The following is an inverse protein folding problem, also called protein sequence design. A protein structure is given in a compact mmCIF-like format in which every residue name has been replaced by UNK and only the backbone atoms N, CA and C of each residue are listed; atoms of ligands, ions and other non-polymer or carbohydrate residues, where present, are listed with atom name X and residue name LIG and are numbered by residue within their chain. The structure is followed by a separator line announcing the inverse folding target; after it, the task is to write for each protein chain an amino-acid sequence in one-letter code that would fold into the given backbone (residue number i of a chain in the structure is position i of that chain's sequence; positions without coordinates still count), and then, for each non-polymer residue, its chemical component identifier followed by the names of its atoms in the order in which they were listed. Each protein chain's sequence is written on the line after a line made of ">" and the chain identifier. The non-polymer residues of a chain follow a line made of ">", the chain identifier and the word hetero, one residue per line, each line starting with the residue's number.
data_IF_954992977865
#
_entry.id   IF_954992977865
#
_cell.length_a   1.000
_cell.length_b   1.000
_cell.length_c   1.000
_cell.angle_alpha   90.00
_cell.angle_beta   90.00
_cell.angle_gamma   90.00
#
_symmetry.space_group_name_H-M   'P 1'
#
loop_
_entity.id
_entity.type
_entity.pdbx_description
1 polymer ?
#
# COMPACT_ATOMS: atom_id res chain seq x y z
N UNK A 1 73.41 34.76 -27.82
CA UNK A 1 74.67 33.60 -27.71
C UNK A 1 74.14 32.54 -26.66
N UNK A 2 74.59 31.19 -26.76
CA UNK A 2 74.15 29.62 -25.99
C UNK A 2 72.53 29.45 -25.80
N UNK A 3 72.61 28.62 -26.38
CA UNK A 3 71.70 27.08 -26.09
C UNK A 3 71.83 26.53 -24.43
N UNK A 4 70.47 26.04 -23.96
CA UNK A 4 70.61 24.88 -23.68
C UNK A 4 69.59 23.97 -23.96
N UNK A 5 69.23 23.16 -23.99
CA UNK A 5 68.29 21.87 -24.03
C UNK A 5 68.26 21.19 -22.50
N UNK A 6 67.18 20.29 -22.12
CA UNK A 6 67.34 19.44 -21.66
C UNK A 6 65.79 18.83 -21.37
N UNK A 7 65.42 17.27 -21.41
CA UNK A 7 64.13 17.13 -21.81
C UNK A 7 63.61 15.28 -20.49
N UNK A 8 62.05 15.60 -21.00
CA UNK A 8 61.51 14.55 -19.49
C UNK A 8 61.67 13.88 -18.85
N UNK A 9 60.48 14.01 -17.90
CA UNK A 9 60.27 12.55 -17.33
C UNK A 9 58.52 12.72 -16.82
N UNK A 10 58.36 11.03 -17.05
CA UNK A 10 56.39 10.86 -16.69
C UNK A 10 56.65 10.52 -15.50
N UNK A 11 55.75 11.78 -14.68
CA UNK A 11 55.12 10.45 -13.43
C UNK A 11 53.19 10.86 -13.04
N UNK A 12 52.65 9.91 -13.31
CA UNK A 12 51.07 10.04 -12.35
C UNK A 12 50.86 8.65 -11.85
N UNK A 13 50.00 9.02 -10.64
CA UNK A 13 48.80 9.69 -9.79
C UNK A 13 48.78 9.72 -8.87
N UNK A 14 48.38 11.18 -8.35
CA UNK A 14 47.78 10.97 -6.69
C UNK A 14 46.46 11.80 -6.87
N UNK A 15 45.86 10.80 -6.25
CA UNK A 15 43.80 10.98 -5.46
C UNK A 15 43.93 12.16 -4.94
N UNK A 16 42.62 12.71 -5.18
CA UNK A 16 42.44 13.88 -4.77
C UNK A 16 41.92 14.16 -2.96
N UNK A 17 42.07 13.97 -2.08
CA UNK A 17 42.36 14.73 -0.22
C UNK A 17 40.77 14.77 -0.43
N UNK A 18 40.62 13.85 0.74
CA UNK A 18 39.07 14.12 1.71
C UNK A 18 39.27 15.64 2.23
N UNK A 19 38.22 16.65 2.39
CA UNK A 19 38.51 18.25 2.97
C UNK A 19 37.86 17.31 4.60
N UNK A 20 38.71 17.92 5.55
CA UNK A 20 38.93 18.03 6.53
C UNK A 20 38.26 19.18 7.26
N UNK A 21 37.00 18.85 8.21
CA UNK A 21 36.70 20.06 9.23
C UNK A 21 37.15 20.67 9.33
N UNK A 22 37.22 22.34 9.86
CA UNK A 22 38.13 22.93 11.35
C UNK A 22 37.60 22.83 12.70
N UNK A 23 37.96 22.60 13.79
CA UNK A 23 37.44 22.40 14.76
C UNK A 23 37.83 23.67 15.69
N UNK A 24 36.54 23.84 16.07
CA UNK A 24 36.34 25.43 17.14
C UNK A 24 35.93 26.72 16.63
N UNK A 25 34.68 27.07 16.77
CA UNK A 25 33.80 28.62 16.00
C UNK A 25 32.57 28.13 17.44
N UNK A 26 32.26 28.86 18.27
CA UNK A 26 30.78 29.00 18.76
C UNK A 26 30.06 29.95 17.96
N UNK A 27 28.99 29.63 17.22
CA UNK A 27 27.47 30.21 16.93
C UNK A 27 26.89 30.23 17.67
N UNK A 28 26.61 31.45 18.44
CA UNK A 28 25.65 32.19 19.00
C UNK A 28 24.17 32.55 17.93
N UNK A 29 23.16 32.49 18.43
CA UNK A 29 21.69 32.85 17.73
C UNK A 29 21.53 33.03 16.70
N UNK A 30 21.00 31.68 15.76
CA UNK A 30 20.27 32.00 14.62
C UNK A 30 18.56 31.44 15.18
N UNK A 31 17.47 31.98 16.02
CA UNK A 31 16.23 31.40 15.89
C UNK A 31 15.45 31.49 14.49
N UNK A 32 14.92 30.23 14.18
CA UNK A 32 13.63 30.31 13.64
C UNK A 32 13.19 28.84 13.44
N UNK A 33 12.36 27.62 14.21
CA UNK A 33 12.56 26.73 13.91
C UNK A 33 12.57 26.02 12.88
N UNK A 34 12.96 24.94 12.47
CA UNK A 34 13.00 23.92 12.00
C UNK A 34 13.58 22.68 13.30
N UNK A 35 12.62 22.18 14.05
CA UNK A 35 13.37 21.37 14.74
C UNK A 35 13.34 20.09 14.21
N UNK A 36 14.75 19.87 14.51
CA UNK A 36 15.05 17.98 14.10
C UNK A 36 14.56 17.17 14.83
N UNK A 37 13.44 16.91 14.68
CA UNK A 37 12.34 15.37 15.41
C UNK A 37 13.84 14.33 15.10
N UNK A 38 14.16 13.73 15.53
CA UNK A 38 14.83 12.34 15.43
C UNK A 38 13.90 11.79 14.28
N UNK A 39 14.40 10.98 13.49
CA UNK A 39 13.97 9.58 12.58
C UNK A 39 12.66 9.06 13.77
N UNK A 40 11.66 9.14 13.73
CA UNK A 40 10.30 8.35 13.26
C UNK A 40 10.55 7.07 12.16
N UNK A 41 11.29 6.23 12.47
CA UNK A 41 11.28 5.05 11.61
C UNK A 41 9.80 4.91 11.65
N UNK A 42 8.72 5.57 10.74
CA UNK A 42 7.70 4.74 10.24
C UNK A 42 7.92 4.48 8.89
N UNK A 43 7.86 2.88 9.04
CA UNK A 43 7.94 2.14 8.03
C UNK A 43 6.20 2.06 7.66
N UNK A 44 6.01 2.98 6.53
CA UNK A 44 4.64 2.65 6.40
C UNK A 44 4.05 1.79 6.21
N UNK A 45 3.01 1.03 7.06
CA UNK A 45 2.63 -0.27 6.41
C UNK A 45 1.08 0.48 5.85
N UNK A 46 1.32 0.10 4.57
CA UNK A 46 0.19 0.67 3.70
C UNK A 46 -0.55 -1.05 3.79
N UNK A 47 -1.17 -1.72 4.94
CA UNK A 47 -2.15 -2.55 4.81
C UNK A 47 -3.36 -1.97 5.98
N UNK A 48 -3.75 -1.06 4.89
CA UNK A 48 -5.02 -0.87 5.14
C UNK A 48 -5.89 -1.24 4.27
N UNK A 49 -6.99 -1.86 3.80
CA UNK A 49 -7.39 -2.34 3.21
C UNK A 49 -7.40 -3.29 1.48
N UNK A 50 -8.31 -4.24 1.59
CA UNK A 50 -8.21 -5.35 0.49
C UNK A 50 -7.28 -6.57 0.44
N UNK A 51 -7.36 -7.40 1.75
CA UNK A 51 -6.79 -8.75 1.22
C UNK A 51 -7.94 -9.14 0.13
N UNK A 52 -6.97 -9.34 -0.73
CA UNK A 52 -7.44 -10.19 -2.06
C UNK A 52 -6.49 -10.98 -2.50
N UNK A 53 -7.07 -11.95 -3.38
CA UNK A 53 -5.88 -12.56 -3.54
C UNK A 53 -4.60 -12.41 -4.93
N UNK A 54 -4.26 -11.06 -4.02
CA UNK A 54 -3.63 -10.57 -5.41
C UNK A 54 -1.87 -10.00 -4.30
N UNK A 55 -1.38 -10.79 -3.34
CA UNK A 55 -0.26 -10.30 -2.46
C UNK A 55 0.65 -10.07 -2.84
N UNK A 56 1.13 -9.82 -4.82
CA UNK A 56 2.40 -9.66 -5.32
C UNK A 56 1.62 -7.78 -5.81
N UNK A 57 0.36 -7.79 -6.02
CA UNK A 57 0.28 -6.31 -5.74
C UNK A 57 0.57 -5.13 -4.99
N UNK A 58 0.08 -6.15 -3.86
CA UNK A 58 0.60 -5.03 -2.59
C UNK A 58 1.81 -4.55 -2.14
N UNK A 59 2.48 -6.17 -2.44
CA UNK A 59 4.25 -5.83 -2.33
C UNK A 59 4.95 -4.45 -2.96
N UNK A 60 4.44 -4.53 -4.76
CA UNK A 60 4.56 -3.86 -5.60
C UNK A 60 3.85 -2.14 -5.57
N UNK A 61 2.96 -2.16 -4.59
CA UNK A 61 1.67 -0.99 -4.20
C UNK A 61 2.99 -0.33 -3.16
N UNK A 62 3.33 -1.39 -2.25
CA UNK A 62 3.73 -0.77 -0.63
C UNK A 62 5.07 -0.35 -1.25
N UNK A 63 5.96 -1.01 -2.36
CA UNK A 63 7.18 -0.63 -2.80
C UNK A 63 7.29 0.63 -3.60
N UNK A 64 6.68 0.63 -4.34
CA UNK A 64 6.20 2.20 -5.78
C UNK A 64 5.44 3.35 -4.56
N UNK A 65 5.17 3.35 -3.48
CA UNK A 65 4.33 4.46 -2.85
C UNK A 65 5.43 4.79 -2.04
N UNK A 66 6.56 3.90 -1.64
CA UNK A 66 7.54 3.95 -0.88
C UNK A 66 8.49 4.82 -1.33
N UNK A 67 8.82 4.25 -3.06
CA UNK A 67 9.78 4.79 -3.60
C UNK A 67 9.51 6.19 -4.21
N UNK A 68 8.17 6.56 -4.21
CA UNK A 68 8.13 8.05 -4.47
C UNK A 68 7.74 8.97 -3.59
N UNK A 69 7.42 8.30 -2.05
CA UNK A 69 7.57 9.07 -0.98
C UNK A 69 9.13 9.09 -0.62
N UNK A 70 10.06 8.43 -0.52
CA UNK A 70 11.41 8.32 -1.00
C UNK A 70 12.12 9.46 -2.02
N UNK A 71 11.62 9.09 -3.32
CA UNK A 71 12.19 10.18 -4.21
C UNK A 71 11.61 11.81 -3.73
N UNK A 72 10.17 11.61 -3.79
CA UNK A 72 9.72 13.28 -3.28
C UNK A 72 10.37 13.55 -1.92
N UNK A 73 11.02 13.09 -0.74
CA UNK A 73 11.68 13.55 0.28
C UNK A 73 13.33 13.29 -0.03
N UNK A 74 13.75 12.31 -1.02
CA UNK A 74 15.26 13.02 -1.65
C UNK A 74 15.07 14.21 -1.99
N UNK A 75 14.69 14.41 -2.73
CA UNK A 75 14.53 15.64 -3.42
C UNK A 75 14.78 17.67 -2.63
N UNK A 76 14.24 16.81 -1.29
CA UNK A 76 14.42 18.06 0.01
C UNK A 76 15.23 17.68 0.92
N UNK A 77 16.31 17.13 0.42
CA UNK A 77 17.79 17.70 0.99
C UNK A 77 18.27 16.64 2.01
N UNK A 78 18.57 15.63 1.89
CA UNK A 78 19.08 14.28 2.35
C UNK A 78 20.66 14.82 1.79
N UNK A 79 21.95 14.95 2.46
CA UNK A 79 23.04 15.28 2.18
C UNK A 79 23.62 14.09 1.32
N UNK A 80 24.05 14.22 0.03
CA UNK A 80 24.36 13.63 -1.10
C UNK A 80 24.75 12.22 -1.09
N UNK A 81 25.06 11.89 0.53
CA UNK A 81 26.02 10.91 1.00
C UNK A 81 25.44 10.03 2.15
N UNK A 82 23.78 9.59 1.74
CA UNK A 82 23.39 8.56 2.17
C UNK A 82 23.31 7.09 1.93
N UNK A 83 23.65 6.41 2.76
CA UNK A 83 23.47 4.82 1.97
C UNK A 83 22.18 4.45 1.86
N UNK A 84 21.55 4.58 0.98
CA UNK A 84 20.51 4.25 0.43
C UNK A 84 19.96 2.66 0.17
N UNK A 85 20.93 2.08 -0.20
CA UNK A 85 20.86 0.57 -0.39
C UNK A 85 20.54 0.11 0.74
N UNK A 86 21.40 0.50 2.25
CA UNK A 86 21.09 -0.11 3.49
C UNK A 86 19.86 0.28 4.07
N UNK A 87 19.33 1.46 3.53
CA UNK A 87 17.70 2.40 3.88
C UNK A 87 16.65 0.56 3.10
N UNK A 88 16.61 1.08 2.32
CA UNK A 88 16.01 -0.08 1.00
C UNK A 88 16.25 -1.29 1.89
N UNK A 89 17.09 -2.10 2.23
CA UNK A 89 16.68 -3.50 2.87
C UNK A 89 16.29 -3.76 4.18
N UNK A 90 16.37 -2.48 4.66
CA UNK A 90 15.95 -2.48 6.51
C UNK A 90 14.49 -2.16 6.33
N UNK A 91 14.21 -1.28 5.21
CA UNK A 91 12.69 -1.05 5.36
C UNK A 91 12.23 -2.57 4.56
N UNK A 92 12.42 -2.98 3.73
CA UNK A 92 11.81 -4.15 2.90
C UNK A 92 11.47 -5.14 4.17
N UNK A 93 12.74 -5.58 4.89
CA UNK A 93 13.03 -6.18 5.93
C UNK A 93 12.00 -6.63 7.32
N UNK A 94 11.63 -5.11 7.97
CA UNK A 94 10.69 -4.62 8.22
C UNK A 94 9.50 -4.86 8.21
N UNK A 95 9.26 -4.56 6.98
CA UNK A 95 7.76 -4.37 6.24
C UNK A 95 7.16 -6.09 5.73
N UNK A 96 8.40 -7.03 5.62
CA UNK A 96 8.22 -8.13 5.67
C UNK A 96 7.60 -9.31 6.95
N UNK A 97 8.41 -8.33 8.28
CA UNK A 97 8.37 -8.94 9.24
C UNK A 97 6.59 -8.96 10.06
N UNK A 98 6.71 -7.93 9.63
CA UNK A 98 5.42 -6.90 10.11
C UNK A 98 4.05 -7.40 9.41
N UNK A 99 4.36 -7.93 8.07
CA UNK A 99 2.87 -8.35 7.52
C UNK A 99 3.01 -9.82 7.99
N UNK A 100 3.67 -10.99 8.26
CA UNK A 100 3.74 -11.91 8.78
C UNK A 100 3.36 -11.94 10.06
N UNK A 101 3.75 -11.04 11.23
CA UNK A 101 3.48 -10.45 12.43
C UNK A 101 1.67 -9.96 12.43
N UNK A 102 1.33 -9.08 11.59
CA UNK A 102 0.00 -8.70 11.27
C UNK A 102 -1.11 -9.88 11.28
N UNK A 103 -0.74 -11.27 9.95
CA UNK A 103 -1.27 -12.28 9.99
C UNK A 103 -1.53 -12.82 10.79
N UNK A 104 -0.63 -13.69 11.79
CA UNK A 104 -0.51 -14.31 12.64
C UNK A 104 -1.84 -13.86 14.03
N UNK A 105 -1.52 -12.15 14.06
CA UNK A 105 -2.33 -11.86 15.44
C UNK A 105 -4.03 -11.54 14.58
N UNK A 106 -4.31 -11.54 13.18
CA UNK A 106 -5.47 -11.45 12.51
C UNK A 106 -6.06 -12.89 12.58
N UNK A 107 -5.26 -14.08 11.96
CA UNK A 107 -5.62 -15.50 11.82
C UNK A 107 -6.03 -15.77 13.57
N UNK A 108 -4.99 -15.52 14.23
CA UNK A 108 -5.52 -15.87 16.08
C UNK A 108 -7.20 -15.26 16.15
N UNK A 109 -7.37 -14.64 15.97
CA UNK A 109 -8.92 -13.76 16.56
C UNK A 109 -9.71 -14.45 15.86
N UNK A 110 -9.50 -14.26 14.59
CA UNK A 110 -10.50 -15.06 13.43
C UNK A 110 -11.23 -16.95 14.27
N UNK A 111 -9.49 -17.57 14.75
CA UNK A 111 -9.41 -18.24 15.08
C UNK A 111 -10.34 -18.87 16.00
N UNK A 112 -10.01 -17.90 17.24
CA UNK A 112 -11.03 -17.45 18.19
C UNK A 112 -12.66 -17.44 18.51
N UNK A 113 -12.88 -16.10 17.33
CA UNK A 113 -14.21 -16.46 17.09
C UNK A 113 -15.19 -17.55 16.62
N UNK A 114 -14.12 -18.47 15.71
CA UNK A 114 -14.84 -19.55 15.13
C UNK A 114 -15.05 -20.90 15.66
N UNK A 115 -13.96 -20.99 16.66
CA UNK A 115 -13.95 -21.66 18.03
C UNK A 115 -15.30 -20.99 18.56
N UNK A 116 -15.18 -20.24 19.13
CA UNK A 116 -16.86 -19.37 19.87
C UNK A 116 -17.99 -19.94 18.94
N UNK A 117 -17.96 -19.57 17.65
CA UNK A 117 -19.34 -20.39 16.91
C UNK A 117 -19.84 -21.60 16.96
N UNK A 118 -18.48 -22.11 16.98
CA UNK A 118 -18.70 -23.86 17.08
C UNK A 118 -19.05 -24.24 18.37
N UNK A 119 -18.87 -24.09 19.41
CA UNK A 119 -19.13 -23.95 20.24
C UNK A 119 -20.81 -23.95 21.29
N UNK A 120 -20.78 -22.32 20.64
CA UNK A 120 -22.33 -22.00 20.47
C UNK A 120 -23.17 -22.88 19.76
N UNK A 121 -22.76 -23.28 18.55
CA UNK A 121 -23.91 -23.91 17.46
C UNK A 121 -23.79 -24.95 18.08
N UNK A 122 -23.38 -25.90 18.40
CA UNK A 122 -22.86 -27.46 19.08
C UNK A 122 -23.87 -27.58 20.67
N UNK A 123 -23.54 -26.78 21.32
CA UNK A 123 -23.92 -26.51 22.31
C UNK A 123 -25.89 -26.17 22.53
N UNK A 124 -25.79 -25.69 21.07
CA UNK A 124 -27.34 -25.43 20.73
C UNK A 124 -28.00 -27.03 20.56
N UNK A 125 -26.79 -27.62 19.63
CA UNK A 125 -27.76 -28.67 18.76
C UNK A 125 -27.69 -29.98 20.23
N UNK A 126 -26.95 -29.88 21.48
CA UNK A 126 -26.92 -31.07 22.50
C UNK A 126 -27.99 -30.10 23.18
N UNK A 127 -28.55 -29.12 23.77
CA UNK A 127 -29.97 -28.70 23.99
C UNK A 127 -31.21 -28.95 23.28
N UNK A 128 -31.06 -29.25 22.22
CA UNK A 128 -32.26 -29.58 21.33
C UNK A 128 -32.59 -30.72 21.67
N UNK A 129 -31.44 -31.85 21.98
CA UNK A 129 -31.47 -32.94 21.89
C UNK A 129 -32.26 -33.42 23.04
N UNK A 130 -31.38 -32.95 24.48
CA UNK A 130 -31.95 -32.79 25.69
C UNK A 130 -33.12 -32.65 25.57
N UNK A 131 -34.09 -31.27 25.46
CA UNK A 131 -35.59 -31.14 25.71
C UNK A 131 -36.35 -31.57 24.69
N UNK A 132 -35.69 -32.09 23.73
CA UNK A 132 -36.43 -33.41 23.02
C UNK A 132 -36.67 -34.59 23.51
N UNK A 133 -36.22 -35.26 24.29
CA UNK A 133 -35.85 -36.04 24.74
C UNK A 133 -35.81 -36.26 26.67
N UNK A 134 -36.05 -35.17 27.26
CA UNK A 134 -36.00 -34.92 28.43
C UNK A 134 -35.29 -35.59 29.13
N UNK A 135 -33.58 -35.49 28.97
CA UNK A 135 -32.41 -35.92 29.11
C UNK A 135 -32.15 -35.02 30.22
N UNK A 136 -30.67 -35.34 31.39
CA UNK A 136 -30.40 -34.97 32.31
C UNK A 136 -28.98 -33.96 31.40
N UNK A 137 -29.56 -32.42 32.23
CA UNK A 137 -28.47 -31.99 31.78
C UNK A 137 -26.69 -32.61 32.20
N UNK A 138 -25.94 -32.19 31.63
CA UNK A 138 -24.27 -33.48 31.72
C UNK A 138 -24.21 -34.24 30.99
N UNK A 139 -25.31 -34.91 30.54
CA UNK A 139 -25.46 -36.62 30.48
C UNK A 139 -24.93 -36.64 28.82
N UNK A 140 -25.16 -35.90 28.03
CA UNK A 140 -24.57 -35.45 26.59
C UNK A 140 -23.79 -34.18 26.44
N UNK A 141 -22.24 -35.10 26.36
CA UNK A 141 -21.28 -34.08 25.65
C UNK A 141 -20.79 -34.04 24.45
N UNK A 142 -19.75 -33.34 23.91
CA UNK A 142 -19.54 -33.58 22.81
C UNK A 142 -18.86 -34.62 22.06
N UNK A 143 -18.09 -35.54 23.13
CA UNK A 143 -17.67 -36.45 22.77
C UNK A 143 -18.79 -37.88 22.31
N UNK A 144 -19.83 -37.90 22.78
CA UNK A 144 -20.60 -38.76 23.09
C UNK A 144 -22.03 -38.50 21.68
N UNK A 145 -22.02 -37.23 21.42
CA UNK A 145 -22.80 -36.44 20.90
C UNK A 145 -23.61 -37.45 19.90
N UNK A 146 -22.88 -37.96 18.75
CA UNK A 146 -23.29 -38.69 17.81
C UNK A 146 -23.74 -40.26 18.22
N UNK A 147 -23.22 -40.59 19.48
CA UNK A 147 -23.50 -41.94 19.57
C UNK A 147 -24.93 -42.05 20.11
N UNK A 148 -25.35 -40.63 21.20
CA UNK A 148 -26.93 -40.51 21.93
C UNK A 148 -27.87 -40.29 20.49
N UNK A 149 -26.92 -39.29 19.32
CA UNK A 149 -28.34 -39.30 18.45
C UNK A 149 -29.02 -40.58 17.63
N UNK A 150 -27.56 -41.69 17.76
CA UNK A 150 -28.18 -42.64 17.10
C UNK A 150 -28.97 -43.45 17.97
N UNK A 151 -29.04 -43.64 19.29
CA UNK A 151 -29.86 -44.02 20.86
C UNK A 151 -31.56 -43.34 20.23
N UNK A 152 -31.02 -41.92 20.13
CA UNK A 152 -32.35 -41.25 20.38
C UNK A 152 -33.05 -41.35 19.49
N UNK A 153 -32.77 -41.76 18.00
CA UNK A 153 -33.42 -42.40 16.70
C UNK A 153 -34.13 -43.32 16.59
N UNK A 154 -32.95 -44.37 17.13
CA UNK A 154 -33.61 -46.05 17.37
C UNK A 154 -34.65 -46.28 18.39
N UNK A 155 -34.62 -45.31 19.42
CA UNK A 155 -35.72 -45.37 20.23
C UNK A 155 -37.27 -44.39 20.20
N UNK A 156 -36.94 -43.73 19.53
CA UNK A 156 -38.19 -42.86 19.15
C UNK A 156 -37.83 -42.16 17.68
N UNK A 157 -38.37 -42.97 16.31
CA UNK A 157 -38.14 -42.40 15.31
C UNK A 157 -38.53 -41.18 14.77
N UNK A 158 -40.25 -41.21 15.43
CA UNK A 158 -40.80 -39.87 14.99
C UNK A 158 -41.26 -38.70 15.54
N UNK A 159 -40.22 -38.75 17.23
CA UNK A 159 -39.84 -37.68 17.87
C UNK A 159 -38.63 -37.11 17.20
N UNK A 160 -37.65 -37.85 16.88
CA UNK A 160 -36.22 -37.43 16.20
C UNK A 160 -36.22 -36.70 15.18
N UNK A 161 -37.54 -36.99 14.10
CA UNK A 161 -37.62 -36.17 12.91
C UNK A 161 -38.04 -34.77 12.96
N UNK A 162 -38.64 -34.58 13.96
CA UNK A 162 -39.03 -33.20 14.65
C UNK A 162 -38.03 -32.14 15.13
N UNK A 163 -36.88 -33.17 15.01
CA UNK A 163 -35.62 -32.27 15.83
C UNK A 163 -34.64 -31.41 14.87
N UNK A 164 -34.50 -30.14 14.26
CA UNK A 164 -33.49 -29.57 13.60
C UNK A 164 -32.17 -29.17 14.06
N UNK A 165 -31.76 -30.13 13.84
CA UNK A 165 -29.79 -29.97 14.03
C UNK A 165 -29.58 -28.92 13.08
N UNK A 166 -28.46 -27.96 13.66
CA UNK A 166 -27.63 -27.17 12.60
C UNK A 166 -26.54 -27.82 12.46
N UNK A 167 -25.74 -27.97 11.49
CA UNK A 167 -24.56 -28.33 10.85
C UNK A 167 -23.30 -27.38 11.17
N UNK A 168 -22.43 -27.74 12.26
CA UNK A 168 -21.47 -27.39 13.12
C UNK A 168 -20.11 -27.80 12.33
N UNK A 169 -19.34 -27.06 11.27
CA UNK A 169 -18.58 -27.06 10.71
C UNK A 169 -17.55 -26.22 10.86
N UNK A 170 -16.08 -26.51 11.81
CA UNK A 170 -15.06 -25.15 12.15
C UNK A 170 -14.41 -25.27 10.66
N UNK A 171 -13.98 -25.66 9.77
CA UNK A 171 -13.60 -25.07 8.28
C UNK A 171 -14.68 -23.96 7.74
N UNK A 172 -15.97 -24.27 8.13
CA UNK A 172 -17.23 -23.20 7.30
C UNK A 172 -16.89 -21.65 7.51
N UNK A 173 -16.83 -22.12 9.37
CA UNK A 173 -16.36 -21.06 9.87
C UNK A 173 -15.66 -20.06 10.07
N UNK A 174 -14.62 -20.77 9.44
CA UNK A 174 -12.86 -20.13 9.19
C UNK A 174 -12.81 -19.72 7.73
N UNK A 175 -13.76 -20.22 6.75
CA UNK A 175 -13.62 -19.86 5.25
C UNK A 175 -14.59 -18.80 5.43
N UNK A 176 -15.63 -18.61 6.39
CA UNK A 176 -16.04 -17.33 6.07
C UNK A 176 -15.80 -15.71 6.35
N UNK A 177 -14.21 -15.30 6.49
CA UNK A 177 -13.56 -14.71 7.01
C UNK A 177 -13.67 -13.45 5.69
N UNK A 178 -14.59 -12.57 6.26
CA UNK A 178 -14.81 -11.46 5.22
C UNK A 178 -13.53 -10.58 5.22
N UNK A 179 -13.71 -10.18 3.59
CA UNK A 179 -12.72 -9.29 3.06
C UNK A 179 -12.84 -8.26 3.44
N UNK A 180 -11.82 -6.92 3.24
CA UNK A 180 -12.14 -5.12 3.50
C UNK A 180 -12.73 -5.06 5.07
N UNK A 181 -13.56 -4.11 5.19
CA UNK A 181 -13.84 -3.46 5.90
C UNK A 181 -14.37 -4.15 7.48
N UNK A 182 -15.36 -5.46 7.11
CA UNK A 182 -15.82 -6.34 7.82
C UNK A 182 -15.01 -6.85 8.76
N UNK A 183 -13.87 -6.89 8.12
CA UNK A 183 -12.57 -7.76 8.96
C UNK A 183 -12.59 -6.57 10.55
N UNK A 184 -12.17 -5.37 10.51
CA UNK A 184 -12.21 -4.68 11.32
C UNK A 184 -13.45 -4.53 12.06
N UNK A 185 -14.25 -4.31 11.53
CA UNK A 185 -15.55 -3.55 11.89
C UNK A 185 -16.33 -4.63 12.67
N UNK A 186 -16.24 -5.73 12.04
CA UNK A 186 -17.27 -6.83 12.60
C UNK A 186 -16.71 -7.98 13.13
N UNK A 187 -15.31 -8.72 13.13
CA UNK A 187 -14.95 -9.85 13.32
C UNK A 187 -14.54 -9.46 14.06
N UNK A 188 -13.69 -8.26 14.33
CA UNK A 188 -12.72 -8.15 15.29
C UNK A 188 -13.27 -7.28 16.46
N UNK A 189 -14.57 -6.39 16.36
CA UNK A 189 -15.10 -6.23 17.25
C UNK A 189 -15.92 -7.02 17.82
N UNK A 190 -16.74 -8.34 16.89
CA UNK A 190 -17.54 -9.22 18.16
C UNK A 190 -16.72 -9.85 18.99
N UNK A 191 -15.37 -10.19 18.64
CA UNK A 191 -14.12 -10.67 19.46
C UNK A 191 -13.84 -10.17 20.75
N UNK A 192 -13.09 -8.64 20.46
CA UNK A 192 -13.20 -8.02 21.52
C UNK A 192 -14.48 -8.16 22.57
N UNK A 193 -15.61 -8.24 22.14
CA UNK A 193 -16.75 -8.19 23.25
C UNK A 193 -16.75 -9.41 24.01
N UNK A 194 -15.82 -10.50 23.70
CA UNK A 194 -15.84 -11.67 24.34
C UNK A 194 -14.92 -11.68 25.10
N UNK A 195 -13.74 -10.85 25.22
CA UNK A 195 -12.56 -10.91 25.90
C UNK A 195 -12.85 -9.84 27.57
N UNK A 196 -12.33 -10.48 28.51
CA UNK A 196 -12.19 -9.79 29.48
C UNK A 196 -11.37 -8.17 29.54
N UNK A 197 -12.03 -7.68 30.02
CA UNK A 197 -11.52 -5.99 30.30
C UNK A 197 -11.96 -5.44 28.51
N UNK A 198 -13.29 -6.15 27.88
CA UNK A 198 -13.23 -5.54 26.31
C UNK A 198 -13.60 -4.16 25.89
N UNK A 199 -13.36 -2.65 27.24
CA UNK A 199 -13.16 -1.59 26.80
C UNK A 199 -11.92 -1.29 26.70
N UNK A 200 -11.09 -1.54 27.52
CA UNK A 200 -9.60 -1.53 26.88
C UNK A 200 -9.01 -1.94 26.13
N UNK A 201 -9.07 -2.98 25.49
CA UNK A 201 -8.88 -3.96 23.93
C UNK A 201 -9.68 -3.09 22.88
N UNK A 202 -10.50 -2.65 23.13
CA UNK A 202 -11.32 -1.72 22.12
C UNK A 202 -10.71 -0.28 21.83
N UNK A 203 -10.26 0.35 22.94
CA UNK A 203 -9.52 1.39 22.48
C UNK A 203 -8.21 1.29 22.19
N UNK A 204 -7.47 0.37 22.73
CA UNK A 204 -6.08 -0.12 21.58
C UNK A 204 -6.32 -0.43 21.05
N UNK A 205 -7.20 -0.98 20.04
CA UNK A 205 -7.36 -1.66 18.66
C UNK A 205 -7.56 -0.15 18.20
N UNK A 206 -8.41 0.69 18.08
CA UNK A 206 -9.18 1.50 17.48
C UNK A 206 -7.97 2.73 16.91
N UNK A 207 -7.07 3.03 18.10
CA UNK A 207 -6.13 3.72 18.27
C UNK A 207 -4.70 3.09 17.64
N UNK A 208 -4.54 2.05 17.46
CA UNK A 208 -3.34 1.68 16.63
C UNK A 208 -4.05 1.73 15.41
N UNK A 209 -5.19 1.24 14.79
CA UNK A 209 -5.91 1.75 13.28
C UNK A 209 -5.84 3.00 12.71
N UNK A 210 -6.14 3.87 14.05
CA UNK A 210 -6.34 5.23 13.36
C UNK A 210 -4.67 5.47 13.45
N UNK A 211 -3.54 5.36 14.09
CA UNK A 211 -2.42 5.99 14.10
C UNK A 211 -1.73 4.83 12.73
N UNK A 212 -1.82 3.62 12.26
CA UNK A 212 -1.87 3.14 10.83
C UNK A 212 -2.37 4.09 10.06
N UNK A 213 -3.99 4.32 9.81
CA UNK A 213 -4.44 4.77 8.93
C UNK A 213 -3.31 6.46 8.87
N UNK A 214 -3.20 7.25 10.12
CA UNK A 214 -2.58 8.41 10.08
C UNK A 214 -0.92 8.42 9.44
N UNK A 215 -0.58 7.78 9.99
CA UNK A 215 1.17 7.42 8.68
C UNK A 215 1.11 7.70 7.49
N UNK A 216 0.10 7.29 6.83
CA UNK A 216 -0.11 6.70 5.31
C UNK A 216 -0.32 7.69 4.91
N UNK A 217 -1.51 8.33 5.58
CA UNK A 217 -2.11 9.73 4.89
C UNK A 217 -0.70 10.88 4.73
N UNK A 218 0.15 11.17 6.04
CA UNK A 218 1.28 12.06 5.74
C UNK A 218 1.89 11.63 4.53
N UNK A 219 2.38 11.01 4.14
CA UNK A 219 3.41 10.34 2.87
C UNK A 219 1.75 10.64 1.78
N UNK A 220 0.78 9.97 2.26
CA UNK A 220 -0.32 10.45 0.88
C UNK A 220 -0.17 11.93 0.14
N UNK A 221 -0.16 12.80 1.50
CA UNK A 221 -0.44 14.14 1.23
C UNK A 221 1.06 14.94 0.93
N UNK A 222 2.11 14.49 1.14
CA UNK A 222 3.29 14.93 0.75
C UNK A 222 3.22 14.49 -0.63
N UNK A 223 3.14 13.54 -1.37
CA UNK A 223 3.02 13.14 -2.68
C UNK A 223 2.04 13.86 -3.10
N UNK A 224 0.93 14.60 -3.23
CA UNK A 224 0.48 15.57 -4.01
C UNK A 224 1.13 16.87 -3.77
N UNK A 225 1.23 17.67 -2.51
CA UNK A 225 1.72 18.71 -2.33
C UNK A 225 3.26 19.34 -2.94
N UNK A 226 3.70 18.19 -2.87
CA UNK A 226 5.38 18.62 -4.24
C UNK A 226 5.22 18.55 -4.96
N UNK A 227 4.68 17.84 -6.09
CA UNK A 227 4.23 17.80 -7.37
C UNK A 227 3.51 19.51 -7.97
N UNK A 228 2.30 19.27 -6.75
CA UNK A 228 1.46 20.70 -7.12
C UNK A 228 2.88 22.20 -6.84
N UNK A 229 3.77 22.25 -6.23
CA UNK A 229 4.52 23.07 -5.71
C UNK A 229 5.27 23.25 -6.95
N UNK A 230 6.10 22.48 -7.40
CA UNK A 230 6.40 22.39 -8.94
C UNK A 230 6.31 22.50 -9.93
N UNK A 231 5.04 22.22 -10.15
CA UNK A 231 4.28 22.64 -11.53
C UNK A 231 3.87 23.78 -11.17
N UNK A 232 4.17 25.16 -10.29
CA UNK A 232 3.86 26.09 -10.34
C UNK A 232 2.69 26.84 -10.27
N UNK A 233 1.37 26.17 -10.12
CA UNK A 233 0.21 25.83 -10.47
C UNK A 233 -0.70 27.26 -9.49
N UNK A 234 0.59 27.91 -8.28
CA UNK A 234 0.00 28.95 -7.58
C UNK A 234 1.23 29.81 -7.43
N UNK A 235 1.15 31.26 -7.28
CA UNK A 235 2.08 31.67 -6.87
C UNK A 235 3.12 31.72 -5.96
N UNK A 236 4.75 32.16 -6.11
CA UNK A 236 5.29 31.75 -5.52
C UNK A 236 5.37 32.29 -3.87
N UNK A 237 4.35 33.26 -3.59
CA UNK A 237 4.62 34.09 -2.24
C UNK A 237 3.02 33.51 -1.85
N UNK A 238 2.64 32.82 -2.14
CA UNK A 238 1.84 31.94 -1.10
C UNK A 238 2.33 31.15 -0.09
N UNK A 239 2.32 31.07 1.22
CA UNK A 239 2.64 30.21 2.13
C UNK A 239 2.42 28.26 1.58
N UNK A 240 3.15 27.41 2.09
CA UNK A 240 3.05 25.94 1.44
C UNK A 240 2.02 26.09 2.25
N UNK A 241 1.72 26.20 3.64
CA UNK A 241 0.53 25.73 4.67
C UNK A 241 -1.36 26.28 4.04
N UNK A 242 -1.07 27.14 3.43
CA UNK A 242 -2.38 27.29 2.55
C UNK A 242 -2.77 26.79 1.32
N UNK A 243 -1.60 26.08 0.34
CA UNK A 243 -1.78 24.73 -0.49
C UNK A 243 -2.25 24.00 -0.04
N UNK A 244 -1.42 23.60 1.33
CA UNK A 244 -2.09 22.25 2.26
C UNK A 244 -3.68 22.54 2.61
N UNK A 245 -3.67 23.17 3.18
CA UNK A 245 -5.22 23.91 3.42
C UNK A 245 -6.13 23.70 2.50
N UNK A 246 -5.41 24.29 1.24
CA UNK A 246 -6.93 24.25 0.08
C UNK A 246 -7.10 23.05 -0.35
N UNK A 247 -5.83 21.76 -0.35
CA UNK A 247 -5.94 20.24 -0.75
C UNK A 247 -6.82 19.76 0.17
N UNK A 248 -6.63 19.94 1.65
CA UNK A 248 -6.88 19.04 2.30
C UNK A 248 -8.67 19.39 2.41
N UNK A 249 -9.02 21.16 2.32
CA UNK A 249 -10.63 21.36 1.94
C UNK A 249 -11.60 20.63 0.63
N UNK A 250 -10.69 20.86 -0.51
CA UNK A 250 -11.35 19.94 -1.52
C UNK A 250 -11.62 18.51 -1.54
N UNK A 251 -10.35 17.71 -0.96
CA UNK A 251 -10.19 16.31 -0.32
C UNK A 251 -11.63 16.34 0.43
N UNK A 252 -11.82 16.85 1.39
CA UNK A 252 -13.19 17.28 2.42
C UNK A 252 -14.26 17.22 1.55
N UNK A 253 -14.27 18.19 0.43
CA UNK A 253 -15.89 17.99 -0.32
C UNK A 253 -16.10 16.86 -1.01
N UNK A 254 -14.46 16.60 -1.79
CA UNK A 254 -14.99 15.42 -2.63
C UNK A 254 -15.68 14.07 -1.68
N UNK A 255 -14.90 13.72 -0.71
CA UNK A 255 -15.06 12.79 0.72
C UNK A 255 -16.98 12.75 0.82
N UNK A 256 -17.61 14.08 0.39
CA UNK A 256 -18.90 13.88 0.94
C UNK A 256 -20.03 12.38 0.08
N UNK A 257 -19.03 12.14 -0.95
CA UNK A 257 -19.90 10.85 -1.95
C UNK A 257 -19.91 9.71 -0.64
N UNK A 258 -18.90 9.40 -0.21
CA UNK A 258 -18.80 8.21 1.13
C UNK A 258 -19.63 8.35 1.98
N UNK A 259 -20.72 9.71 2.33
CA UNK A 259 -21.39 9.67 3.36
C UNK A 259 -22.54 9.77 3.37
N UNK A 260 -22.88 8.95 1.96
CA UNK A 260 -23.79 8.85 1.57
C UNK A 260 -24.49 7.59 2.02
N UNK A 261 -26.14 6.85 2.09
CA UNK A 261 -26.32 5.69 2.68
C UNK A 261 -25.82 4.77 1.37
N UNK A 262 -25.61 4.86 0.80
CA UNK A 262 -24.68 3.93 -0.62
C UNK A 262 -23.18 4.13 -0.60
N UNK A 263 -22.26 4.82 0.18
CA UNK A 263 -21.12 5.39 0.27
C UNK A 263 -20.38 4.32 0.49
N UNK A 264 -20.72 3.41 1.32
CA UNK A 264 -19.89 2.20 1.13
C UNK A 264 -19.62 0.94 0.07
N UNK A 265 -20.56 1.19 -0.81
CA UNK A 265 -20.58 0.59 -2.61
C UNK A 265 -19.44 1.87 -3.35
N UNK A 266 -19.79 2.96 -2.86
CA UNK A 266 -18.86 3.98 -3.55
C UNK A 266 -17.09 3.84 -3.61
N UNK A 267 -17.16 3.42 -1.74
CA UNK A 267 -15.35 2.90 -1.19
C UNK A 267 -15.13 1.92 -1.78
N UNK A 268 -16.35 0.72 -1.88
CA UNK A 268 -15.49 -0.40 -2.35
C UNK A 268 -15.06 -0.82 -3.94
N UNK A 269 -16.35 0.17 -4.48
CA UNK A 269 -15.70 0.72 -5.73
C UNK A 269 -14.22 0.91 -6.05
N UNK A 270 -13.80 2.48 -5.82
CA UNK A 270 -13.09 2.80 -5.91
C UNK A 270 -11.80 2.11 -5.15
N UNK A 271 -11.83 1.49 -4.16
CA UNK A 271 -10.53 0.79 -3.93
C UNK A 271 -9.75 -0.06 -4.29
N UNK A 272 -11.36 -1.38 -5.30
CA UNK A 272 -10.66 -2.36 -6.13
C UNK A 272 -10.55 -1.68 -7.64
N UNK A 273 -10.80 -0.44 -7.81
CA UNK A 273 -10.16 -0.01 -9.35
C UNK A 273 -9.41 1.14 -9.22
N UNK A 274 -8.72 2.01 -8.65
CA UNK A 274 -7.83 3.15 -8.28
C UNK A 274 -6.49 2.22 -7.87
N UNK A 275 -6.71 1.13 -6.88
CA UNK A 275 -5.61 1.00 -6.12
C UNK A 275 -4.81 -0.27 -6.98
N UNK A 276 -5.26 -0.47 -7.94
CA UNK A 276 -4.77 -1.52 -8.70
C UNK A 276 -4.35 -1.53 -10.34
N UNK A 277 -4.95 -1.21 -11.03
CA UNK A 277 -4.93 -0.73 -12.57
C UNK A 277 -3.54 0.69 -12.50
N UNK A 278 -4.02 1.88 -11.80
CA UNK A 278 -2.93 2.52 -12.27
C UNK A 278 -1.51 2.37 -11.99
N UNK A 279 -1.41 2.27 -10.09
CA UNK A 279 -0.53 1.65 -9.83
C UNK A 279 0.81 0.80 -10.48
N UNK A 280 -0.12 -0.66 -10.91
CA UNK A 280 0.84 -1.41 -11.59
C UNK A 280 1.59 -0.90 -12.86
N UNK A 281 0.81 -0.30 -13.70
CA UNK A 281 1.01 0.58 -14.79
C UNK A 281 2.57 1.51 -14.62
N UNK A 282 2.01 2.37 -13.28
CA UNK A 282 3.01 3.30 -13.04
C UNK A 282 4.49 2.69 -12.89
N UNK A 283 4.37 1.91 -11.58
CA UNK A 283 5.55 1.35 -11.65
C UNK A 283 6.20 0.04 -12.84
N UNK A 284 5.55 -0.16 -13.60
CA UNK A 284 6.47 -0.81 -14.55
C UNK A 284 6.47 0.16 -15.77
N UNK A 285 5.65 1.46 -15.50
CA UNK A 285 6.53 2.50 -16.68
C UNK A 285 8.22 2.77 -15.97
N UNK A 286 7.87 3.48 -14.64
CA UNK A 286 8.89 3.72 -14.06
C UNK A 286 10.37 2.39 -14.08
N UNK A 287 9.90 1.14 -13.42
CA UNK A 287 11.06 0.57 -13.99
C UNK A 287 11.95 0.80 -15.34
N UNK A 288 10.76 0.18 -16.43
CA UNK A 288 11.19 0.30 -17.85
C UNK A 288 12.09 1.86 -18.27
N UNK A 289 11.41 3.12 -17.71
CA UNK A 289 12.61 4.23 -17.64
C UNK A 289 13.98 4.55 -17.38
N UNK A 290 13.68 3.76 -15.96
CA UNK A 290 15.13 3.83 -15.22
C UNK A 290 16.18 2.85 -15.80
N UNK A 291 15.76 1.49 -16.14
CA UNK A 291 16.67 0.51 -16.34
C UNK A 291 16.80 0.93 -18.28
N UNK A 292 16.28 0.97 -19.08
CA UNK A 292 16.40 1.13 -20.74
C UNK A 292 16.28 2.58 -21.50
N UNK A 293 15.50 3.19 -20.55
CA UNK A 293 15.76 4.65 -21.37
C UNK A 293 16.77 5.70 -20.86
N UNK A 294 16.99 5.95 -19.32
CA UNK A 294 17.99 6.37 -18.76
C UNK A 294 19.49 5.48 -18.62
N UNK A 295 19.23 4.28 -19.41
CA UNK A 295 20.39 3.23 -19.13
C UNK A 295 21.04 2.91 -17.93
N UNK A 296 20.54 1.21 -17.55
CA UNK A 296 21.54 0.81 -16.25
C UNK A 296 22.85 1.21 -15.70
N UNK A 297 23.69 1.20 -16.88
CA UNK A 297 25.31 1.53 -17.02
C UNK A 297 25.38 2.81 -16.25
N UNK A 298 24.83 3.84 -16.55
CA UNK A 298 24.63 5.37 -16.10
C UNK A 298 24.06 5.54 -14.40
N UNK A 299 22.84 4.46 -14.52
CA UNK A 299 21.99 4.66 -13.03
C UNK A 299 23.49 3.80 -11.87
N UNK A 300 24.28 3.01 -12.64
CA UNK A 300 25.25 2.73 -11.64
C UNK A 300 26.28 3.48 -10.99
N UNK A 301 26.70 4.25 -12.00
CA UNK A 301 27.65 5.42 -11.99
C UNK A 301 27.54 6.32 -10.47
N UNK A 302 26.06 6.32 -10.96
CA UNK A 302 24.94 7.40 -10.07
C UNK A 302 25.62 6.84 -8.46
N UNK A 303 24.82 5.80 -8.52
CA UNK A 303 24.77 4.97 -7.29
C UNK A 303 26.39 4.99 -7.00
N UNK A 304 27.47 4.94 -7.57
CA UNK A 304 28.85 4.70 -7.37
C UNK A 304 29.18 5.82 -6.66
N UNK A 305 28.91 6.81 -6.94
CA UNK A 305 28.88 8.34 -6.73
C UNK A 305 28.39 8.66 -5.46
N UNK A 306 27.30 7.90 -4.68
CA UNK A 306 26.61 8.40 -3.92
C UNK A 306 26.68 7.49 -2.83
N UNK A 307 27.13 5.73 -2.98
CA UNK A 307 27.29 4.72 -1.91
C UNK A 307 28.63 4.73 -1.75
N UNK A 308 29.35 5.57 -2.60
CA UNK A 308 31.00 4.88 -2.78
C UNK A 308 31.61 3.48 -3.50
N UNK A 309 30.43 2.46 -4.06
CA UNK A 309 30.55 1.37 -4.43
C UNK A 309 29.48 1.01 -5.62
N UNK A 310 29.98 0.28 -6.33
CA UNK A 310 28.63 -0.41 -7.21
C UNK A 310 28.09 -0.92 -6.88
N UNK A 311 26.52 -1.45 -7.32
CA UNK A 311 25.67 -2.37 -6.83
C UNK A 311 25.97 -3.89 -7.14
N UNK A 312 26.13 -4.86 -6.48
CA UNK A 312 25.95 -6.02 -6.30
C UNK A 312 25.49 -6.94 -7.45
N UNK A 313 25.82 -7.69 -7.93
CA UNK A 313 25.24 -8.81 -9.18
C UNK A 313 23.63 -9.26 -8.84
N UNK A 314 23.29 -9.07 -7.76
CA UNK A 314 22.04 -9.36 -7.30
C UNK A 314 21.21 -8.54 -8.34
N UNK A 315 21.59 -6.96 -7.92
CA UNK A 315 20.96 -5.64 -7.85
C UNK A 315 20.61 -5.86 -9.29
N UNK A 316 21.83 -5.79 -10.04
CA UNK A 316 22.13 -5.84 -11.78
C UNK A 316 21.15 -6.76 -12.59
N UNK A 317 21.08 -8.55 -12.19
CA UNK A 317 20.36 -9.26 -12.34
C UNK A 317 18.58 -8.85 -12.57
N UNK A 318 18.48 -8.56 -11.22
CA UNK A 318 16.87 -8.05 -10.59
C UNK A 318 16.64 -6.92 -11.71
N UNK A 319 17.49 -6.08 -11.60
CA UNK A 319 16.76 -4.96 -12.51
C UNK A 319 16.78 -5.28 -14.01
N UNK A 320 17.55 -5.76 -14.65
CA UNK A 320 17.83 -6.11 -16.27
C UNK A 320 16.49 -6.76 -16.74
N UNK A 321 16.51 -8.07 -15.83
CA UNK A 321 15.40 -8.87 -16.31
C UNK A 321 14.42 -9.62 -15.40
N UNK A 322 14.65 -9.34 -14.42
CA UNK A 322 13.78 -10.24 -13.40
C UNK A 322 12.65 -9.87 -12.93
N UNK A 323 13.03 -7.79 -13.16
CA UNK A 323 11.46 -6.56 -12.24
C UNK A 323 10.90 -6.69 -13.26
N UNK A 324 11.60 -6.37 -14.04
CA UNK A 324 11.02 -6.03 -15.91
C UNK A 324 9.75 -7.48 -16.13
N UNK A 325 10.71 -8.51 -16.14
CA UNK A 325 9.40 -9.75 -16.74
C UNK A 325 8.80 -9.64 -15.83
N UNK A 326 8.68 -10.21 -14.56
CA UNK A 326 7.70 -10.42 -13.84
C UNK A 326 6.19 -9.30 -13.23
N UNK A 327 6.98 -8.08 -13.41
CA UNK A 327 6.34 -7.09 -13.77
C UNK A 327 5.45 -6.93 -14.97
N UNK A 328 5.68 -7.28 -16.20
CA UNK A 328 5.30 -7.66 -17.12
C UNK A 328 3.74 -8.93 -17.44
N UNK A 329 4.38 -9.95 -16.75
CA UNK A 329 3.51 -11.13 -16.33
C UNK A 329 2.61 -10.94 -15.51
N UNK A 330 2.72 -10.40 -14.38
CA UNK A 330 1.83 -9.67 -13.36
C UNK A 330 0.56 -8.47 -14.21
N UNK A 331 0.89 -7.91 -14.94
CA UNK A 331 0.61 -6.81 -15.97
C UNK A 331 -0.49 -7.96 -16.66
N UNK A 332 -0.16 -8.91 -17.50
CA UNK A 332 -1.11 -9.73 -18.41
C UNK A 332 -2.06 -10.53 -17.58
N UNK A 333 -1.29 -10.78 -16.20
CA UNK A 333 -2.37 -11.68 -15.87
C UNK A 333 -3.67 -10.63 -15.40
N UNK A 334 -3.39 -10.11 -14.60
CA UNK A 334 -4.38 -8.88 -13.90
C UNK A 334 -5.28 -8.51 -14.93
N UNK A 335 -4.93 -8.19 -16.44
CA UNK A 335 -5.50 -7.58 -17.69
C UNK A 335 -6.13 -9.00 -17.87
N UNK A 336 -6.11 -10.29 -18.07
CA UNK A 336 -6.76 -11.24 -18.61
C UNK A 336 -7.80 -11.55 -17.62
N UNK A 337 -7.60 -11.43 -16.08
CA UNK A 337 -8.80 -11.84 -15.13
C UNK A 337 -9.74 -10.42 -15.18
N UNK A 338 -9.41 -9.15 -15.37
CA UNK A 338 -9.81 -8.07 -15.24
C UNK A 338 -11.34 -8.07 -16.23
N UNK A 339 -10.64 -8.85 -17.70
CA UNK A 339 -11.54 -9.06 -18.76
C UNK A 339 -11.95 -10.01 -18.86
N UNK A 340 -12.36 -11.08 -18.04
CA UNK A 340 -12.90 -12.16 -18.06
C UNK A 340 -13.97 -11.88 -16.79
N UNK A 341 -13.44 -11.38 -16.11
CA UNK A 341 -14.67 -11.58 -14.86
C UNK A 341 -16.01 -10.43 -14.60
N UNK A 342 -17.29 -10.50 -14.42
CA UNK A 342 -17.91 -9.86 -14.26
C UNK A 342 -17.79 -9.15 -13.16
N UNK A 343 -18.44 -7.79 -13.30
CA UNK A 343 -18.45 -6.82 -11.80
C UNK A 343 -19.44 -6.98 -11.60
N UNK A 344 -19.09 -7.79 -9.82
CA UNK A 344 -19.80 -7.52 -9.36
C UNK A 344 -20.14 -7.31 -7.83
N UNK A 345 -21.01 -6.77 -7.01
CA UNK A 345 -20.92 -6.36 -5.59
C UNK A 345 -22.14 -7.08 -4.39
N UNK A 346 -21.41 -7.16 -3.35
CA UNK A 346 -22.39 -7.55 -2.55
C UNK A 346 -23.02 -6.51 -2.08
N UNK A 347 -24.17 -6.60 -1.81
CA UNK A 347 -25.70 -5.65 -1.16
C UNK A 347 -26.01 -6.44 -0.39
N UNK A 348 -26.32 -5.36 1.00
CA UNK A 348 -27.05 -5.83 2.38
C UNK A 348 -28.27 -5.57 1.77
N UNK A 349 -28.90 -6.43 1.77
CA UNK A 349 -30.53 -6.59 1.48
C UNK A 349 -31.40 -7.19 2.74
N UNK A 350 -32.12 -6.77 3.67
CA UNK A 350 -32.74 -7.50 4.84
C UNK A 350 -34.04 -7.86 4.28
N UNK A 351 -34.36 -8.20 3.15
CA UNK A 351 -35.50 -9.00 2.55
C UNK A 351 -35.39 -10.24 1.44
N UNK A 352 -34.20 -10.31 1.75
CA UNK A 352 -33.24 -11.89 0.65
C UNK A 352 -33.74 -12.91 1.50
N UNK A 353 -34.34 -13.65 0.60
CA UNK A 353 -34.92 -15.25 1.19
C UNK A 353 -33.68 -15.80 1.97
N UNK A 354 -32.30 -15.37 1.58
CA UNK A 354 -31.03 -16.43 2.60
C UNK A 354 -30.30 -15.54 3.22
N UNK A 355 -30.96 -14.41 3.94
CA UNK A 355 -30.62 -13.66 5.12
C UNK A 355 -30.97 -14.26 5.81
N UNK A 356 -29.08 -14.21 6.79
CA UNK A 356 -28.25 -13.35 6.53
C UNK A 356 -27.02 -13.27 5.52
N UNK A 357 -27.20 -14.39 4.63
CA UNK A 357 -25.75 -14.69 3.44
C UNK A 357 -26.03 -12.94 2.42
N UNK A 358 -25.10 -12.76 2.12
CA UNK A 358 -24.78 -11.67 1.24
C UNK A 358 -25.19 -11.58 -0.19
N UNK A 359 -26.45 -11.16 -0.73
CA UNK A 359 -26.63 -11.08 -1.94
C UNK A 359 -25.24 -10.72 -2.72
N UNK A 360 -25.17 -11.08 -4.40
CA UNK A 360 -24.13 -10.39 -5.32
C UNK A 360 -24.90 -9.79 -6.21
N UNK A 361 -24.93 -8.55 -6.73
CA UNK A 361 -25.49 -8.44 -7.78
C UNK A 361 -24.74 -7.73 -8.72
N UNK A 362 -24.58 -7.76 -9.98
CA UNK A 362 -24.07 -7.04 -11.10
C UNK A 362 -24.23 -5.50 -10.80
N UNK A 363 -23.13 -4.66 -11.63
CA UNK A 363 -23.31 -3.63 -11.49
C UNK A 363 -23.58 -2.85 -12.36
N UNK A 364 -24.47 -1.67 -12.85
CA UNK A 364 -25.25 -0.90 -13.31
C UNK A 364 -24.34 -0.45 -14.54
N UNK A 365 -24.97 -0.36 -16.14
CA UNK A 365 -23.58 -0.02 -17.08
C UNK A 365 -23.17 1.29 -16.82
N UNK A 366 -23.64 2.04 -16.23
CA UNK A 366 -23.01 3.37 -16.17
C UNK A 366 -21.64 3.90 -15.22
N UNK A 367 -22.03 2.11 -14.23
CA UNK A 367 -20.31 2.11 -13.48
C UNK A 367 -19.02 2.02 -14.43
N UNK A 368 -19.38 1.49 -15.49
CA UNK A 368 -17.74 1.27 -16.41
C UNK A 368 -17.38 2.90 -16.93
N UNK A 369 -18.00 3.72 -16.49
CA UNK A 369 -17.79 5.18 -16.62
C UNK A 369 -16.92 5.69 -15.89
N UNK A 370 -17.11 5.39 -14.53
CA UNK A 370 -16.64 5.60 -13.41
C UNK A 370 -15.31 4.97 -13.57
N UNK A 371 -14.90 3.57 -13.80
CA UNK A 371 -14.23 2.87 -13.74
C UNK A 371 -13.17 3.36 -14.70
N UNK A 372 -13.68 3.77 -16.08
CA UNK A 372 -13.01 4.16 -16.73
C UNK A 372 -11.90 5.35 -16.88
N UNK A 373 -12.87 6.16 -15.97
CA UNK A 373 -12.39 7.59 -15.19
C UNK A 373 -11.11 7.32 -14.50
N UNK A 374 -11.27 6.50 -13.49
CA UNK A 374 -10.78 6.52 -11.81
C UNK A 374 -9.50 5.88 -12.26
N UNK A 375 -9.76 4.62 -13.35
CA UNK A 375 -8.12 3.74 -13.55
C UNK A 375 -7.93 4.33 -14.93
N UNK A 376 -8.40 4.53 -15.85
CA UNK A 376 -8.08 5.28 -17.33
C UNK A 376 -7.01 6.18 -17.21
N UNK A 377 -7.50 7.31 -16.52
CA UNK A 377 -7.17 8.85 -16.42
C UNK A 377 -5.65 8.85 -16.10
N UNK A 378 -5.24 7.76 -14.73
CA UNK A 378 -3.63 7.92 -14.34
C UNK A 378 -2.87 7.52 -15.66
N UNK A 379 -3.39 6.01 -16.17
CA UNK A 379 -2.79 4.90 -16.70
C UNK A 379 -2.81 5.92 -18.24
N UNK A 380 -3.41 6.74 -18.88
CA UNK A 380 -3.26 7.13 -20.26
C UNK A 380 -3.25 8.39 -20.34
N UNK A 381 -2.64 9.27 -19.18
CA UNK A 381 -1.95 10.36 -19.07
C UNK A 381 0.08 10.38 -19.52
N UNK A 382 0.32 9.10 -19.30
CA UNK A 382 1.65 8.97 -19.73
C UNK A 382 2.16 8.76 -21.25
N UNK A 383 1.15 7.86 -21.44
CA UNK A 383 1.84 8.10 -22.97
C UNK A 383 0.98 8.90 -23.92
N UNK A 384 -0.63 9.84 -22.68
CA UNK A 384 -0.82 11.18 -23.72
C UNK A 384 -0.05 12.08 -23.69
N UNK A 385 1.08 12.41 -22.66
CA UNK A 385 1.65 13.45 -22.50
C UNK A 385 3.09 12.99 -22.83
N UNK A 386 3.62 11.99 -23.20
CA UNK A 386 4.45 11.54 -24.16
C UNK A 386 4.47 12.11 -25.75
N UNK A 387 3.16 11.77 -25.96
CA UNK A 387 2.80 12.13 -27.82
C UNK A 387 2.28 13.67 -27.71
N UNK A 388 1.95 14.18 -27.14
CA UNK A 388 1.74 15.50 -26.53
C UNK A 388 2.90 16.44 -26.97
N UNK A 389 4.05 15.71 -26.14
CA UNK A 389 5.23 16.49 -26.27
C UNK A 389 6.15 16.32 -27.43
N UNK A 390 5.77 14.93 -28.08
CA UNK A 390 6.58 14.85 -29.55
C UNK A 390 5.77 15.19 -30.66
N UNK A 391 4.47 15.10 -30.67
CA UNK A 391 3.68 16.24 -31.31
C UNK A 391 4.06 17.79 -31.52
N UNK A 392 4.46 18.09 -30.06
CA UNK A 392 4.96 19.55 -30.15
C UNK A 392 6.37 19.37 -30.73
N UNK A 393 7.41 18.89 -30.43
CA UNK A 393 8.65 19.11 -30.57
C UNK A 393 8.93 18.82 -32.34
N UNK A 394 7.51 18.24 -32.84
CA UNK A 394 7.55 17.70 -34.53
C UNK A 394 7.03 19.12 -34.76
N UNK A 395 6.13 20.17 -34.26
CA UNK A 395 5.33 21.03 -34.73
C UNK A 395 6.48 22.47 -34.33
N UNK A 396 7.18 22.54 -33.59
CA UNK A 396 8.12 23.54 -33.54
C UNK A 396 9.24 23.61 -34.63
N UNK A 397 8.88 24.84 -35.10
CA UNK A 397 10.07 25.19 -36.05
C UNK A 397 11.54 25.33 -35.73
N UNK A 398 12.54 25.05 -36.43
CA UNK A 398 13.88 25.42 -36.03
C UNK A 398 14.21 26.95 -35.56
N UNK A 399 13.62 27.47 -34.87
CA UNK A 399 14.01 29.17 -34.46
C UNK A 399 13.48 29.04 -33.25
N UNK A 400 12.87 28.39 -32.35
CA UNK A 400 11.97 28.93 -31.17
C UNK A 400 12.72 28.05 -30.44
N UNK A 401 13.76 27.34 -29.73
CA UNK A 401 14.05 27.39 -28.66
C UNK A 401 13.71 28.15 -26.94
N UNK A 402 12.42 28.12 -26.72
CA UNK A 402 12.15 28.60 -26.08
C UNK A 402 12.53 27.21 -24.91
N UNK A 403 13.16 27.11 -24.77
CA UNK A 403 13.67 25.75 -23.42
C UNK A 403 12.84 25.94 -22.21
N UNK A 404 11.21 24.64 -22.15
CA UNK A 404 10.75 24.91 -21.33
C UNK A 404 11.28 22.97 -20.59
N UNK A 405 11.69 23.09 -19.79
CA UNK A 405 12.29 21.85 -19.27
C UNK A 405 13.52 21.56 -19.46
N UNK A 406 14.62 22.45 -19.15
CA UNK A 406 16.15 22.22 -19.10
C UNK A 406 16.18 22.01 -16.77
N UNK A 407 15.11 21.24 -16.59
CA UNK A 407 15.61 20.59 -15.03
C UNK A 407 16.18 19.50 -15.40
N UNK A 408 17.98 19.90 -15.78
CA UNK A 408 19.00 19.17 -15.93
C UNK A 408 19.46 19.36 -14.36
N UNK A 409 19.01 18.37 -13.48
CA UNK A 409 19.82 18.49 -11.91
C UNK A 409 21.20 18.18 -12.67
N UNK A 410 21.95 19.26 -13.37
CA UNK A 410 23.31 19.55 -12.74
C UNK A 410 23.54 20.10 -11.64
N UNK A 411 23.67 19.15 -10.74
CA UNK A 411 24.60 19.95 -9.39
C UNK A 411 25.77 20.75 -10.24
N UNK A 412 25.58 22.11 -10.25
CA UNK A 412 26.35 23.09 -10.48
C UNK A 412 27.49 23.27 -9.45
N UNK A 413 28.95 22.69 -9.19
CA UNK A 413 29.90 22.73 -8.67
C UNK A 413 30.67 23.36 -9.30
N UNK A 414 30.49 25.21 -9.05
CA UNK A 414 31.30 26.17 -8.79
C UNK A 414 30.15 27.24 -8.15
N UNK A 415 30.79 27.18 -6.91
CA UNK A 415 29.93 28.35 -5.99
C UNK A 415 30.97 29.68 -6.55
N UNK A 416 30.33 31.01 -7.05
CA UNK A 416 30.53 32.01 -7.13
C UNK A 416 28.87 32.31 -7.14
N UNK A 417 28.77 33.35 -5.71
CA UNK A 417 27.59 34.17 -5.97
C UNK A 417 28.26 35.41 -5.64
N UNK A 418 27.72 36.39 -6.80
CA UNK A 418 27.94 37.63 -6.91
C UNK A 418 26.45 38.51 -7.05
N UNK A 419 26.13 39.14 -6.04
CA UNK A 419 25.43 39.80 -5.63
C UNK A 419 23.92 39.85 -6.21
#
# INVERSE_FOLDING_TARGET
>A
MRRSKAQCTLSSPKAPKRPQCPEGGTCSEWGRGSDCLPVSLSGSASHSWGWRSGQDADAALCCVLTWDLIASRHDTGLVCSNNCEKDSVIVSIINGFTSVYVAIVVYSVIGFRATQRYDDCFSTNILTLINGFDLPEGNVTQENFVDMQRQCNASDPAAYAQLVFQTCDINSFLSEAVEGTGLAFIIFTEAITKMPLSPLWSVLFFIMLFCLGLSSMFGNMEGVVVPLQDLRVIPPKWPKEVLTGLICLGTFLIGFIFTLNSGQYWLSLLDSYAGSIPLLIIAFCEMFSVVYVYGVDRFNKDIEFMIGHKPNIFWQVTWRVVSPLLMLIIFLFFFVVQVSQELTYSIWDPGYEEFPKSQKISYPNWVYVVVVIVAGVPSLTIPGYAIYKLIRNHCQKPGDHQGLVSTLSTASMNGDLKY
#
